data_IF_815462100387
#
_entry.id   IF_815462100387
#
_cell.length_a   1.000
_cell.length_b   1.000
_cell.length_c   1.000
_cell.angle_alpha   90.00
_cell.angle_beta   90.00
_cell.angle_gamma   90.00
#
_symmetry.space_group_name_H-M   'P 1'
#
loop_
_entity.id
_entity.type
_entity.pdbx_description
1 polymer ?
#
# COMPACT_ATOMS: atom_id res chain seq x y z
N UNK A 1 -9.43 -45.77 -28.03
CA UNK A 1 -9.23 -44.11 -27.70
C UNK A 1 -9.72 -43.49 -26.47
N UNK A 2 -10.76 -44.05 -25.92
CA UNK A 2 -11.18 -43.26 -25.01
C UNK A 2 -10.64 -43.33 -23.22
N UNK A 3 -9.45 -44.21 -23.43
CA UNK A 3 -8.81 -44.71 -21.99
C UNK A 3 -7.86 -43.91 -22.38
N UNK A 4 -7.12 -43.28 -23.39
CA UNK A 4 -5.70 -42.45 -23.56
C UNK A 4 -6.21 -40.61 -23.07
N UNK A 5 -7.94 -40.06 -23.37
CA UNK A 5 -7.96 -39.32 -23.19
C UNK A 5 -8.53 -39.16 -21.67
N UNK A 6 -8.84 -39.80 -21.33
CA UNK A 6 -8.95 -40.26 -19.64
C UNK A 6 -7.82 -39.81 -18.41
N UNK A 7 -6.85 -40.51 -19.12
CA UNK A 7 -5.22 -40.27 -18.18
C UNK A 7 -4.65 -39.05 -19.01
N UNK A 8 -5.17 -38.51 -19.75
CA UNK A 8 -4.26 -37.28 -20.42
C UNK A 8 -5.32 -35.93 -19.17
N UNK A 9 -6.66 -36.41 -19.23
CA UNK A 9 -7.13 -35.22 -18.65
C UNK A 9 -7.50 -35.38 -16.89
N UNK A 10 -6.69 -36.56 -16.22
CA UNK A 10 -6.15 -36.70 -15.55
C UNK A 10 -4.99 -36.09 -15.01
N UNK A 11 -4.35 -36.09 -15.71
CA UNK A 11 -2.79 -35.58 -15.81
C UNK A 11 -2.81 -33.94 -15.90
N UNK A 12 -4.00 -33.64 -16.43
CA UNK A 12 -3.97 -32.06 -16.92
C UNK A 12 -4.67 -31.45 -15.11
N UNK A 13 -5.86 -32.25 -14.97
CA UNK A 13 -6.22 -31.89 -13.57
C UNK A 13 -5.29 -31.84 -12.57
N UNK A 14 -4.60 -32.83 -12.58
CA UNK A 14 -3.65 -33.13 -11.12
C UNK A 14 -2.68 -32.07 -11.24
N UNK A 15 -1.88 -31.81 -12.44
CA UNK A 15 -1.35 -30.41 -12.77
C UNK A 15 -1.58 -29.22 -12.61
N UNK A 16 -3.20 -28.87 -12.87
CA UNK A 16 -3.96 -27.55 -12.21
C UNK A 16 -4.09 -27.72 -10.34
N UNK A 17 -4.02 -28.75 -9.98
CA UNK A 17 -4.44 -29.10 -8.62
C UNK A 17 -2.93 -28.25 -7.59
N UNK A 18 -1.58 -28.94 -8.34
CA UNK A 18 -0.47 -28.09 -8.12
C UNK A 18 0.33 -26.77 -8.30
N UNK A 19 -1.07 -25.83 -8.88
CA UNK A 19 -0.62 -24.61 -9.80
C UNK A 19 -1.07 -23.67 -8.15
N UNK A 20 0.02 -23.59 -7.68
CA UNK A 20 0.25 -22.31 -6.47
C UNK A 20 -1.09 -21.91 -5.57
N UNK A 21 -1.34 -22.27 -4.51
CA UNK A 21 -1.78 -22.36 -3.64
C UNK A 21 -1.39 -20.33 -3.88
N UNK A 22 -2.14 -19.51 -4.24
CA UNK A 22 -2.16 -18.11 -3.66
C UNK A 22 -1.80 -17.93 -2.56
N UNK A 23 -0.98 -18.21 -1.62
CA UNK A 23 -0.26 -17.40 -0.32
C UNK A 23 -0.50 -16.53 -0.30
N UNK A 24 -1.26 -15.43 0.62
CA UNK A 24 -1.09 -14.26 0.82
C UNK A 24 0.16 -14.00 1.56
N UNK A 25 1.02 -13.27 0.81
CA UNK A 25 1.99 -12.58 1.70
C UNK A 25 1.91 -11.54 2.73
N UNK A 26 2.44 -11.14 3.75
CA UNK A 26 2.64 -10.25 4.60
C UNK A 26 3.99 -9.95 4.60
N UNK A 27 3.67 -8.04 4.49
CA UNK A 27 5.58 -7.19 4.86
C UNK A 27 4.42 -6.68 5.71
N UNK A 28 5.20 -5.82 6.88
CA UNK A 28 5.03 -4.60 7.58
C UNK A 28 6.27 -4.31 8.21
N UNK A 29 6.11 -2.71 8.10
CA UNK A 29 7.10 -1.75 8.80
C UNK A 29 6.43 -0.62 9.87
N UNK A 30 7.28 0.02 10.38
CA UNK A 30 7.33 1.35 10.46
C UNK A 30 8.33 2.43 9.93
N UNK A 31 7.33 3.84 9.90
CA UNK A 31 8.31 4.90 9.26
C UNK A 31 7.97 6.17 10.18
N UNK A 32 9.01 6.96 9.91
CA UNK A 32 8.78 8.57 10.79
C UNK A 32 8.41 9.34 9.65
N UNK A 33 7.28 10.06 9.95
CA UNK A 33 6.89 11.10 8.95
C UNK A 33 6.88 12.50 9.23
N UNK A 34 6.41 13.36 9.34
CA UNK A 34 6.22 14.88 9.44
C UNK A 34 6.19 15.20 8.35
N UNK A 35 4.95 16.59 7.90
CA UNK A 35 4.66 17.20 7.45
C UNK A 35 4.92 18.64 7.24
N UNK A 36 6.10 19.09 6.64
CA UNK A 36 7.44 20.10 6.79
C UNK A 36 6.27 21.63 6.37
N UNK A 37 5.15 21.13 5.98
CA UNK A 37 4.35 22.71 5.41
C UNK A 37 3.83 22.19 3.89
N UNK A 38 2.79 23.24 3.48
CA UNK A 38 1.91 22.92 2.15
C UNK A 38 1.06 21.74 1.83
N UNK A 39 -0.31 21.43 2.37
CA UNK A 39 -0.88 20.70 1.75
C UNK A 39 -0.86 20.53 0.83
N UNK A 40 -1.22 18.97 0.35
CA UNK A 40 -1.14 18.78 -1.40
C UNK A 40 -2.27 18.64 -2.21
N UNK A 41 -2.65 19.78 -2.31
CA UNK A 41 -4.00 20.29 -3.07
C UNK A 41 -4.13 19.88 -4.64
N UNK A 42 -3.26 19.84 -5.46
CA UNK A 42 -3.23 19.31 -6.36
C UNK A 42 -3.16 17.46 -6.81
N UNK A 43 -4.50 17.29 -7.54
CA UNK A 43 -4.84 16.22 -7.68
C UNK A 43 -3.46 15.35 -8.72
N UNK A 44 -3.67 13.69 -8.22
CA UNK A 44 -2.51 12.89 -8.94
C UNK A 44 -1.17 13.63 -9.03
N UNK A 45 -1.07 14.94 -8.42
CA UNK A 45 0.53 14.52 -8.06
C UNK A 45 1.10 13.96 -6.83
N UNK A 46 1.96 12.81 -6.75
CA UNK A 46 2.78 12.26 -6.18
C UNK A 46 4.18 12.26 -5.70
N UNK A 47 4.35 13.58 -6.46
CA UNK A 47 5.72 13.97 -6.43
C UNK A 47 6.97 14.29 -5.51
N UNK A 48 5.98 14.52 -4.26
CA UNK A 48 6.44 14.71 -3.09
C UNK A 48 6.31 13.57 -2.17
N UNK A 49 6.04 12.52 -2.20
CA UNK A 49 5.41 11.37 -1.57
C UNK A 49 6.68 10.58 -1.21
N UNK A 50 6.82 10.54 -0.03
CA UNK A 50 8.02 9.26 0.41
C UNK A 50 7.98 8.09 -0.31
N UNK A 51 8.70 7.49 -0.92
CA UNK A 51 9.25 5.89 -1.69
C UNK A 51 9.26 5.01 -0.14
N UNK A 52 8.59 4.28 -0.10
CA UNK A 52 8.63 2.81 0.48
C UNK A 52 8.97 1.33 0.06
N UNK A 53 10.16 1.06 -0.08
CA UNK A 53 10.12 -0.45 -0.41
C UNK A 53 9.89 -1.41 0.12
N UNK A 54 9.20 -2.53 -0.23
CA UNK A 54 9.22 -3.92 0.69
C UNK A 54 10.83 -4.53 0.75
N UNK A 55 10.39 -5.37 1.68
CA UNK A 55 12.27 -5.52 1.76
C UNK A 55 12.34 -6.96 0.40
N UNK A 56 11.04 -7.47 0.34
CA UNK A 56 11.55 -8.14 -0.90
C UNK A 56 10.15 -7.85 -1.60
N UNK A 57 10.09 -8.25 -3.40
CA UNK A 57 9.24 -7.47 -4.01
C UNK A 57 7.96 -9.03 -4.07
N UNK A 58 6.91 -8.05 -3.82
CA UNK A 58 5.82 -9.60 -4.49
C UNK A 58 5.70 -10.03 -5.36
N UNK A 59 5.40 -10.88 -5.60
CA UNK A 59 4.86 -11.77 -6.96
C UNK A 59 4.53 -10.96 -8.01
N UNK A 60 4.92 -11.20 -9.14
CA UNK A 60 4.65 -10.11 -10.48
C UNK A 60 2.97 -10.97 -10.89
N UNK A 61 1.92 -9.51 -11.27
CA UNK A 61 0.66 -9.90 -11.27
C UNK A 61 0.17 -9.89 -10.06
N UNK A 62 0.60 -9.68 -8.92
CA UNK A 62 -0.31 -9.86 -7.83
C UNK A 62 -0.67 -9.08 -7.64
N UNK A 63 -2.38 -8.52 -6.88
CA UNK A 63 -2.26 -7.45 -5.98
C UNK A 63 -2.19 -7.15 -4.49
N UNK A 64 -1.52 -5.87 -4.62
CA UNK A 64 -0.80 -5.32 -3.54
C UNK A 64 -2.09 -4.25 -2.59
N UNK A 65 -2.70 -4.57 -1.48
CA UNK A 65 -3.26 -3.57 -0.39
C UNK A 65 -2.34 -3.50 0.60
N UNK A 66 -1.84 -1.89 1.12
CA UNK A 66 -1.43 -0.98 1.97
C UNK A 66 -2.23 -0.54 3.37
N UNK A 67 -2.19 -1.05 3.92
CA UNK A 67 -2.55 -0.21 5.29
C UNK A 67 -1.75 0.37 6.43
N UNK A 68 -1.84 2.12 6.05
CA UNK A 68 -1.13 2.27 7.31
C UNK A 68 -1.93 3.15 8.58
N UNK A 69 -1.01 3.20 10.02
CA UNK A 69 -1.86 3.64 11.25
C UNK A 69 -0.90 4.19 11.93
N UNK A 70 -1.39 5.34 12.41
CA UNK A 70 -0.24 6.02 13.22
C UNK A 70 -0.14 5.61 14.21
N UNK A 71 0.75 5.75 15.11
CA UNK A 71 0.84 4.82 16.40
C UNK A 71 1.12 5.86 17.83
N UNK A 72 1.46 7.31 17.37
CA UNK A 72 2.16 8.00 18.24
C UNK A 72 0.78 9.31 18.31
N UNK A 73 1.08 10.02 19.51
CA UNK A 73 -0.04 11.47 19.48
C UNK A 73 1.00 12.53 19.96
N UNK A 74 1.99 12.89 18.85
CA UNK A 74 2.82 14.15 18.99
C UNK A 74 2.64 15.18 18.88
N UNK A 75 1.93 15.60 18.05
CA UNK A 75 1.11 16.41 16.82
C UNK A 75 -0.88 17.01 17.80
N UNK A 76 -0.86 17.93 18.06
CA UNK A 76 -2.35 18.15 18.63
C UNK A 76 -3.50 17.89 17.39
N UNK A 77 -3.16 18.35 16.00
CA UNK A 77 -4.03 18.01 14.82
C UNK A 77 -4.06 16.72 14.49
N UNK A 78 -4.96 16.88 13.78
CA UNK A 78 -5.53 15.64 13.40
C UNK A 78 -4.70 15.08 11.32
N UNK A 79 -3.40 14.06 11.70
CA UNK A 79 -2.87 13.66 10.43
C UNK A 79 -3.36 13.03 9.57
N UNK A 80 -3.18 13.36 8.72
CA UNK A 80 -3.91 12.74 7.16
C UNK A 80 -2.31 11.66 6.64
N UNK A 81 -2.82 11.17 6.50
CA UNK A 81 -2.04 9.74 6.22
C UNK A 81 -2.76 9.22 4.46
N UNK A 82 -1.53 9.03 3.43
CA UNK A 82 -1.90 8.84 2.18
C UNK A 82 -1.09 7.82 1.58
N UNK A 83 -1.81 6.84 1.12
CA UNK A 83 -0.64 5.80 0.16
C UNK A 83 -0.93 6.33 -1.15
N UNK A 84 -0.30 6.09 -2.14
CA UNK A 84 -0.27 5.97 -3.62
C UNK A 84 0.82 5.13 -4.00
N UNK A 85 0.54 4.95 -5.69
CA UNK A 85 1.36 4.53 -6.28
C UNK A 85 1.73 3.07 -5.94
N UNK A 86 0.77 2.14 -5.63
CA UNK A 86 1.40 0.50 -5.03
C UNK A 86 1.63 0.04 -6.18
N UNK A 87 2.67 -0.67 -6.14
CA UNK A 87 3.30 -1.68 -6.81
C UNK A 87 3.72 -3.11 -6.02
N UNK A 88 4.19 -4.17 -7.00
CA UNK A 88 4.46 -5.19 -6.03
C UNK A 88 5.84 -4.76 -5.71
N UNK A 89 6.46 -3.90 -5.84
CA UNK A 89 7.92 -3.15 -5.18
C UNK A 89 7.82 -2.75 -3.74
N UNK A 90 7.04 -1.74 -3.78
CA UNK A 90 6.50 -0.70 -2.76
C UNK A 90 5.78 0.05 -3.02
N UNK A 91 5.71 1.24 -2.09
CA UNK A 91 4.24 2.01 -2.26
C UNK A 91 5.18 3.55 -2.14
N UNK A 92 4.04 4.87 -1.88
CA UNK A 92 4.64 5.76 -1.89
C UNK A 92 3.39 6.22 -0.45
N UNK A 93 4.51 6.91 0.37
CA UNK A 93 3.62 7.56 1.44
C UNK A 93 4.00 8.85 1.49
N UNK A 94 2.96 9.64 1.52
CA UNK A 94 2.96 11.13 2.53
C UNK A 94 2.33 11.24 3.69
N UNK A 95 2.37 12.22 4.59
CA UNK A 95 1.76 12.69 5.92
C UNK A 95 1.46 14.41 5.48
N UNK A 96 0.15 14.22 4.86
CA UNK A 96 -0.40 15.94 5.09
C UNK A 96 -2.03 16.29 6.20
N UNK A 97 -1.59 17.47 6.49
CA UNK A 97 -2.61 17.23 7.18
C UNK A 97 -4.22 17.27 6.46
N UNK A 98 -5.11 17.27 7.11
CA UNK A 98 -6.66 17.42 6.15
C UNK A 98 -7.12 18.39 5.79
N UNK A 99 -8.26 17.94 4.17
CA UNK A 99 -8.62 18.75 3.48
C UNK A 99 -10.07 18.83 3.75
N UNK A 100 -10.69 19.62 3.83
CA UNK A 100 -11.92 20.14 3.56
C UNK A 100 -12.80 19.74 2.19
N UNK A 101 -13.93 19.26 1.93
CA UNK A 101 -14.67 18.61 0.74
C UNK A 101 -14.73 20.36 0.33
N UNK A 102 -15.15 20.90 -0.86
CA UNK A 102 -15.85 22.30 -1.39
C UNK A 102 -14.69 22.80 -2.34
N UNK A 103 -14.28 24.39 -2.29
CA UNK A 103 -13.03 24.84 -3.01
C UNK A 103 -11.99 24.22 -1.63
N UNK A 104 -11.02 23.26 -2.73
CA UNK A 104 -9.68 23.06 -1.53
C UNK A 104 -9.22 23.18 -0.60
N UNK A 105 -9.59 23.55 0.52
CA UNK A 105 -9.08 24.59 1.73
C UNK A 105 -8.70 23.41 2.43
N UNK A 106 -7.17 23.86 2.45
CA UNK A 106 -6.20 23.18 3.92
C UNK A 106 -6.96 23.53 5.32
N UNK A 107 -7.66 22.43 5.90
CA UNK A 107 -8.12 22.69 7.37
C UNK A 107 -6.94 23.05 8.37
N UNK A 108 -5.46 23.51 7.84
CA UNK A 108 -4.63 23.57 8.61
C UNK A 108 -3.24 23.86 8.08
N UNK A 109 -2.51 24.99 8.59
CA UNK A 109 -1.56 25.15 7.74
C UNK A 109 -0.33 24.39 6.69
N UNK A 110 -0.88 22.64 6.85
CA UNK A 110 -0.03 22.38 6.39
C UNK A 110 0.93 21.50 6.91
N UNK A 111 1.00 21.74 8.37
CA UNK A 111 2.61 21.38 9.32
C UNK A 111 2.05 20.48 9.88
N UNK A 112 2.66 19.49 10.53
CA UNK A 112 2.45 18.14 11.49
C UNK A 112 3.97 17.67 11.45
N UNK A 113 3.93 17.85 13.22
CA UNK A 113 5.35 17.41 14.13
C UNK A 113 5.37 15.85 13.66
N UNK A 114 6.50 15.35 13.89
CA UNK A 114 6.99 13.81 13.49
C UNK A 114 6.12 12.77 14.36
N UNK A 115 5.44 11.98 13.64
CA UNK A 115 5.19 10.91 13.87
C UNK A 115 5.13 9.46 13.45
N UNK A 116 4.89 8.40 14.39
CA UNK A 116 5.89 6.92 13.87
C UNK A 116 4.23 6.36 13.46
N UNK A 117 4.56 5.71 12.37
CA UNK A 117 3.07 5.24 11.71
C UNK A 117 3.96 3.70 11.19
N UNK A 118 2.78 2.34 11.68
CA UNK A 118 2.90 1.28 11.32
C UNK A 118 2.44 1.19 9.52
N UNK A 119 2.69 0.07 8.95
CA UNK A 119 1.85 -0.10 7.76
C UNK A 119 2.53 -1.56 7.92
N UNK A 120 0.83 -1.85 7.46
CA UNK A 120 0.86 -3.68 6.26
C UNK A 120 0.70 -3.86 5.22
N UNK A 121 1.36 -4.43 4.38
CA UNK A 121 1.05 -4.55 3.08
C UNK A 121 0.83 -5.83 2.74
N UNK A 122 -0.26 -6.35 2.00
CA UNK A 122 -0.54 -7.90 1.44
C UNK A 122 -0.43 -7.78 0.28
N UNK A 123 -0.35 -9.19 -0.69
CA UNK A 123 -0.17 -9.39 -1.83
C UNK A 123 -1.49 -11.22 -1.39
N UNK A 124 -2.13 -10.80 -2.96
CA UNK A 124 -3.06 -11.78 -3.22
C UNK A 124 -2.90 -11.96 -4.61
#
# INVERSE_FOLDING_TARGET
MKRVAIFLMSLMAALVLIATPAHASIQAGIIKLSSPGRVVTASKDTSTFKEVLFAEPFREGSNVIVIPMVQTFNGADTPGVRIADVTTKGFKFKMNELVRGGPRQALSDGKHTTETIGWMAVSF
#
